data_IF_179467604967
#
_entry.id   IF_179467604967
#
_cell.length_a   1.000
_cell.length_b   1.000
_cell.length_c   1.000
_cell.angle_alpha   90.00
_cell.angle_beta   90.00
_cell.angle_gamma   90.00
#
_symmetry.space_group_name_H-M   'P 1'
#
loop_
_entity.id
_entity.type
_entity.pdbx_description
1 polymer ?
#
# COMPACT_ATOMS: atom_id res chain seq x y z
N UNK A 1 -53.01 -62.27 32.26
CA UNK A 1 -52.18 -61.54 32.31
C UNK A 1 -51.74 -60.73 30.41
N UNK A 2 -51.61 -59.37 30.38
CA UNK A 2 -50.84 -58.95 29.24
C UNK A 2 -50.95 -59.57 27.46
N UNK A 3 -51.52 -59.19 26.55
CA UNK A 3 -51.45 -57.63 26.40
C UNK A 3 -51.94 -57.41 24.88
N UNK A 4 -52.09 -56.20 24.61
CA UNK A 4 -52.16 -55.87 23.36
C UNK A 4 -53.18 -56.44 21.96
N UNK A 5 -54.03 -55.26 21.48
CA UNK A 5 -54.40 -54.69 20.17
C UNK A 5 -53.17 -54.12 19.26
N UNK A 6 -53.05 -54.50 18.11
CA UNK A 6 -53.40 -53.85 16.91
C UNK A 6 -53.44 -54.64 15.79
N UNK A 7 -53.85 -54.53 14.75
CA UNK A 7 -53.52 -54.35 13.02
C UNK A 7 -55.40 -54.55 12.45
N UNK A 8 -56.01 -53.56 11.47
CA UNK A 8 -55.23 -52.93 10.43
C UNK A 8 -56.33 -52.71 9.56
N UNK A 9 -56.54 -51.85 8.63
CA UNK A 9 -56.05 -50.59 8.05
C UNK A 9 -58.16 -50.01 7.72
N UNK A 10 -57.72 -48.70 6.89
CA UNK A 10 -59.06 -48.15 6.23
C UNK A 10 -58.21 -46.93 5.51
N UNK A 11 -58.09 -47.04 4.14
CA UNK A 11 -58.50 -46.50 2.75
C UNK A 11 -57.33 -45.28 2.42
N UNK A 12 -57.19 -45.33 1.60
CA UNK A 12 -57.09 -44.16 0.31
C UNK A 12 -56.68 -43.04 0.58
N UNK A 13 -55.52 -42.59 -0.40
CA UNK A 13 -55.25 -41.00 -0.49
C UNK A 13 -54.42 -40.79 -1.49
N UNK A 14 -54.15 -40.47 -3.18
CA UNK A 14 -53.18 -39.68 -3.76
C UNK A 14 -51.98 -39.64 -3.90
N UNK A 15 -51.32 -39.23 -5.13
CA UNK A 15 -50.13 -39.08 -5.88
C UNK A 15 -49.85 -37.42 -5.07
N UNK A 16 -48.96 -37.19 -4.86
CA UNK A 16 -48.53 -35.82 -4.97
C UNK A 16 -47.33 -35.76 -5.46
N UNK A 17 -46.90 -35.20 -6.96
CA UNK A 17 -45.89 -35.26 -7.16
C UNK A 17 -45.49 -33.95 -6.88
N UNK A 18 -44.08 -33.70 -6.24
CA UNK A 18 -43.35 -32.78 -5.31
C UNK A 18 -42.43 -31.88 -6.15
N UNK A 19 -42.07 -31.43 -7.38
CA UNK A 19 -41.06 -30.89 -7.91
C UNK A 19 -40.01 -29.96 -7.27
N UNK A 20 -39.07 -30.39 -6.72
CA UNK A 20 -38.12 -29.00 -6.19
C UNK A 20 -37.66 -28.72 -6.83
N UNK A 21 -37.86 -27.22 -7.15
CA UNK A 21 -37.34 -26.36 -8.22
C UNK A 21 -36.36 -25.50 -7.12
N UNK A 22 -35.33 -26.07 -7.04
CA UNK A 22 -33.87 -25.34 -6.74
C UNK A 22 -33.75 -23.98 -7.68
N UNK A 23 -34.34 -22.92 -6.75
CA UNK A 23 -34.01 -21.46 -7.29
C UNK A 23 -32.66 -21.09 -6.92
N UNK A 24 -31.38 -21.60 -7.84
CA UNK A 24 -30.30 -21.33 -7.80
C UNK A 24 -30.48 -19.25 -8.02
N UNK A 25 -30.29 -18.88 -6.90
CA UNK A 25 -29.93 -17.27 -6.97
C UNK A 25 -28.48 -17.04 -7.71
N UNK A 26 -27.96 -16.95 -9.09
CA UNK A 26 -27.24 -16.41 -9.51
C UNK A 26 -27.28 -15.03 -8.81
N UNK A 27 -26.00 -15.14 -7.83
CA UNK A 27 -25.62 -13.92 -7.38
C UNK A 27 -24.61 -13.69 -8.89
N UNK A 28 -24.86 -12.88 -9.18
CA UNK A 28 -23.75 -12.07 -11.10
C UNK A 28 -23.37 -11.52 -9.14
N UNK A 29 -22.15 -11.33 -8.92
CA UNK A 29 -21.35 -10.82 -8.45
C UNK A 29 -20.90 -9.86 -9.80
N UNK A 30 -21.59 -8.19 -9.79
CA UNK A 30 -21.57 -7.58 -10.75
C UNK A 30 -20.01 -7.44 -10.77
N UNK A 31 -18.97 -8.01 -11.69
CA UNK A 31 -17.62 -7.34 -12.17
C UNK A 31 -18.10 -5.50 -11.50
N UNK A 32 -17.00 -5.57 -10.74
CA UNK A 32 -17.16 -4.02 -10.05
C UNK A 32 -16.09 -3.39 -11.52
N UNK A 33 -17.24 -2.60 -11.83
CA UNK A 33 -16.75 -1.38 -13.32
C UNK A 33 -15.53 -0.80 -12.41
N UNK A 34 -14.15 -0.92 -13.63
CA UNK A 34 -12.76 -0.29 -13.52
C UNK A 34 -13.46 1.32 -13.69
N UNK A 35 -13.17 1.62 -11.99
CA UNK A 35 -13.22 3.10 -11.81
C UNK A 35 -11.62 4.07 -12.18
N UNK A 36 -11.29 5.14 -12.69
CA UNK A 36 -10.67 5.82 -13.18
C UNK A 36 -10.89 7.04 -12.80
N UNK A 37 -10.08 7.64 -11.79
CA UNK A 37 -10.12 8.95 -11.27
C UNK A 37 -8.74 9.81 -11.19
N UNK A 38 -8.77 11.08 -11.85
CA UNK A 38 -7.51 12.27 -11.83
C UNK A 38 -7.56 11.98 -10.68
N UNK A 39 -6.19 12.11 -9.90
CA UNK A 39 -5.57 12.87 -9.10
C UNK A 39 -4.55 13.50 -8.44
N UNK A 40 -3.09 13.65 -9.56
CA UNK A 40 -2.27 14.80 -9.08
C UNK A 40 -1.39 14.63 -10.33
N UNK A 41 -0.59 15.17 -10.12
CA UNK A 41 0.57 15.52 -11.72
C UNK A 41 1.76 14.72 -11.26
N UNK A 42 2.37 13.61 -11.91
CA UNK A 42 3.79 13.11 -11.55
C UNK A 42 3.38 11.66 -10.40
N UNK A 43 2.19 11.19 -10.99
CA UNK A 43 2.32 10.20 -9.86
C UNK A 43 3.42 9.07 -9.97
N UNK A 44 3.53 8.25 -8.66
CA UNK A 44 4.34 7.37 -8.56
C UNK A 44 4.23 6.01 -8.13
N UNK A 45 4.66 5.75 -7.16
CA UNK A 45 4.69 4.36 -6.17
C UNK A 45 2.96 4.52 -5.34
N UNK A 46 2.66 3.29 -4.83
CA UNK A 46 1.65 3.80 -3.55
C UNK A 46 1.51 2.63 -2.66
N UNK A 47 1.39 3.07 -1.55
CA UNK A 47 0.88 1.97 -0.16
C UNK A 47 -0.61 1.75 0.22
N UNK A 48 -1.01 0.49 0.36
CA UNK A 48 -2.34 0.66 1.24
C UNK A 48 -2.19 0.01 2.51
N UNK A 49 -3.09 0.54 3.63
CA UNK A 49 -3.20 -0.06 4.45
C UNK A 49 -4.71 -0.43 4.70
N UNK A 50 -4.49 -1.63 5.35
CA UNK A 50 -6.54 -2.58 5.50
C UNK A 50 -6.40 -1.90 7.35
N UNK A 51 -5.22 -1.14 8.09
CA UNK A 51 -5.80 -0.79 9.21
C UNK A 51 -6.62 0.60 9.11
N UNK A 52 -5.71 1.69 8.13
CA UNK A 52 -6.46 2.79 8.12
C UNK A 52 -7.70 2.34 6.65
N UNK A 53 -7.98 1.70 6.24
CA UNK A 53 -8.67 1.46 5.14
C UNK A 53 -8.50 2.67 4.19
N UNK A 54 -7.33 2.96 3.66
CA UNK A 54 -6.81 4.07 2.75
C UNK A 54 -5.89 3.63 1.71
N UNK A 55 -5.57 4.25 0.51
CA UNK A 55 -4.29 4.33 -0.24
C UNK A 55 -3.50 5.28 -0.29
N UNK A 56 -2.67 5.20 -0.20
CA UNK A 56 -1.80 6.96 -0.24
C UNK A 56 -1.05 6.59 -1.92
N UNK A 57 -1.06 7.52 -2.62
CA UNK A 57 -0.31 8.20 -3.75
C UNK A 57 1.06 8.93 -3.85
N UNK A 58 2.24 8.61 -3.83
CA UNK A 58 3.27 9.73 -4.44
C UNK A 58 3.02 10.44 -5.39
N UNK A 59 2.91 11.47 -4.89
CA UNK A 59 3.42 12.81 -6.57
C UNK A 59 4.35 13.90 -6.36
N UNK A 60 4.99 13.79 -7.40
CA UNK A 60 6.06 14.72 -7.85
C UNK A 60 5.62 15.98 -8.24
N UNK A 61 4.15 15.98 -8.06
CA UNK A 61 4.03 17.78 -9.14
C UNK A 61 4.44 17.90 -10.39
N UNK A 62 4.54 18.95 -10.79
CA UNK A 62 5.54 19.65 -11.72
C UNK A 62 6.85 19.80 -11.65
N UNK A 63 7.94 19.10 -12.85
CA UNK A 63 9.00 19.56 -12.41
C UNK A 63 9.65 20.62 -12.76
N UNK A 64 8.89 21.54 -13.45
CA UNK A 64 9.23 22.88 -13.34
C UNK A 64 9.02 23.80 -12.84
N UNK A 65 7.57 23.44 -12.28
CA UNK A 65 6.78 24.99 -11.27
C UNK A 65 6.64 24.74 -9.77
N UNK A 66 6.94 23.21 -9.46
CA UNK A 66 6.64 23.03 -7.96
C UNK A 66 8.01 22.51 -7.60
N UNK A 67 8.13 23.18 -6.26
CA UNK A 67 9.10 22.87 -5.36
C UNK A 67 8.10 22.03 -4.44
N UNK A 68 8.90 20.89 -3.75
CA UNK A 68 8.38 19.49 -3.16
C UNK A 68 7.57 18.73 -3.90
N UNK A 69 6.39 18.31 -2.98
CA UNK A 69 5.76 17.11 -3.74
C UNK A 69 4.70 16.79 -2.69
N UNK A 70 3.53 15.71 -3.11
CA UNK A 70 2.84 15.80 -2.37
C UNK A 70 2.36 14.07 -2.54
N UNK A 71 1.68 13.18 -0.99
CA UNK A 71 1.62 12.27 -1.17
C UNK A 71 -0.16 12.37 -0.30
N UNK A 72 -0.83 11.76 -1.70
CA UNK A 72 -2.35 12.05 -1.38
C UNK A 72 -2.83 10.56 -0.97
N UNK A 73 -3.58 10.94 0.52
CA UNK A 73 -4.40 10.16 0.62
C UNK A 73 -5.82 9.86 0.04
N UNK A 74 -6.07 8.72 -0.34
CA UNK A 74 -7.35 8.61 -1.08
C UNK A 74 -8.01 7.38 -0.57
N UNK A 75 -9.54 7.10 -0.62
CA UNK A 75 -10.60 6.00 -0.26
C UNK A 75 -10.50 4.80 -1.44
N UNK A 76 -10.50 4.25 -0.75
CA UNK A 76 -9.70 2.75 -1.68
C UNK A 76 -10.83 1.90 -2.81
N UNK A 77 -11.98 2.62 -2.17
CA UNK A 77 -13.37 2.11 -3.01
C UNK A 77 -13.28 3.31 -4.12
N UNK A 78 -13.42 4.41 -3.75
CA UNK A 78 -13.95 5.78 -4.50
C UNK A 78 -12.71 6.54 -5.42
N UNK A 79 -11.67 6.31 -5.13
CA UNK A 79 -10.24 6.64 -5.26
C UNK A 79 -10.59 8.21 -4.76
N UNK A 80 -11.48 9.17 -4.13
CA UNK A 80 -11.64 10.62 -3.76
C UNK A 80 -10.37 10.81 -2.85
N UNK A 81 -9.96 12.01 -3.20
CA UNK A 81 -8.52 12.14 -2.36
C UNK A 81 -9.69 13.19 -0.70
N UNK A 82 -8.81 11.95 0.67
CA UNK A 82 -9.41 12.12 1.66
C UNK A 82 -8.58 13.42 2.46
N UNK A 83 -7.22 13.19 2.26
CA UNK A 83 -5.74 14.49 2.70
C UNK A 83 -5.30 14.55 1.63
N UNK A 84 -4.56 15.35 1.62
CA UNK A 84 -3.33 15.78 0.64
C UNK A 84 -2.37 16.34 1.73
N UNK A 85 -1.10 15.74 1.88
CA UNK A 85 -0.03 15.39 2.36
C UNK A 85 1.25 16.87 1.75
N UNK A 86 1.64 17.89 2.02
CA UNK A 86 2.68 18.62 1.29
C UNK A 86 3.96 18.10 2.10
N UNK A 87 4.99 18.07 0.89
CA UNK A 87 6.05 17.83 1.25
C UNK A 87 7.18 18.21 0.74
N UNK A 88 8.20 19.37 1.54
CA UNK A 88 9.06 19.95 0.96
C UNK A 88 10.05 18.88 -0.03
N UNK A 89 10.57 17.50 -0.28
CA UNK A 89 11.17 16.62 -1.17
C UNK A 89 9.63 15.74 -1.77
N UNK A 90 10.38 16.10 -3.15
CA UNK A 90 8.97 15.21 -3.95
C UNK A 90 9.40 13.97 -3.41
N UNK A 91 7.80 12.79 -3.65
CA UNK A 91 7.93 11.41 -3.11
C UNK A 91 7.87 11.04 -4.40
N UNK A 92 8.35 9.70 -4.44
CA UNK A 92 8.77 8.66 -5.64
C UNK A 92 8.37 7.53 -5.42
N UNK A 93 8.97 6.89 -4.84
CA UNK A 93 9.00 5.28 -4.46
C UNK A 93 7.97 4.93 -3.12
N UNK A 94 7.50 4.00 -2.96
CA UNK A 94 6.45 4.06 -1.79
C UNK A 94 6.64 2.66 -0.78
N UNK A 95 6.64 2.61 0.21
CA UNK A 95 6.34 1.07 1.16
C UNK A 95 5.59 1.53 2.31
N UNK A 96 4.78 0.75 3.16
CA UNK A 96 4.33 1.10 4.31
C UNK A 96 4.71 -0.10 5.19
N UNK A 97 5.10 0.50 6.34
CA UNK A 97 4.92 -0.92 7.59
C UNK A 97 4.16 -1.11 8.18
N UNK A 98 3.28 -2.21 8.29
CA UNK A 98 2.39 -2.17 8.81
C UNK A 98 2.05 -2.01 10.06
N UNK A 99 2.97 -2.68 10.99
CA UNK A 99 3.18 -2.88 12.37
C UNK A 99 3.26 -1.53 13.13
N UNK A 100 4.15 -0.48 12.00
CA UNK A 100 4.25 0.93 12.97
C UNK A 100 3.17 1.73 12.37
N UNK A 101 2.28 1.56 11.61
CA UNK A 101 1.44 2.31 10.34
C UNK A 101 2.30 3.43 9.80
N UNK A 102 3.91 3.36 9.47
CA UNK A 102 4.59 4.56 8.73
C UNK A 102 4.59 4.23 7.74
N UNK A 103 4.15 5.07 6.69
CA UNK A 103 4.41 5.20 5.83
C UNK A 103 6.44 5.77 5.08
N UNK A 104 6.88 5.14 3.85
CA UNK A 104 8.21 5.34 3.62
C UNK A 104 8.25 5.71 2.15
N UNK A 105 8.32 6.78 1.59
CA UNK A 105 8.75 7.89 0.77
C UNK A 105 10.18 7.79 -0.27
N UNK A 106 10.54 7.20 -1.02
CA UNK A 106 11.76 7.61 -1.61
C UNK A 106 12.10 9.09 -2.16
N UNK A 107 12.37 10.08 -1.89
CA UNK A 107 13.22 11.10 -2.16
C UNK A 107 14.13 10.77 -3.58
N UNK A 108 13.71 10.43 -4.49
CA UNK A 108 15.00 10.06 -5.67
C UNK A 108 15.95 11.45 -5.99
N UNK A 109 14.84 12.37 -6.31
CA UNK A 109 15.84 13.82 -6.96
C UNK A 109 16.62 15.03 -5.65
N UNK A 110 16.37 13.79 -4.42
CA UNK A 110 17.35 14.69 -3.47
C UNK A 110 17.70 13.64 -2.38
N UNK A 111 18.23 12.08 -3.27
CA UNK A 111 19.25 11.34 -2.66
C UNK A 111 18.59 11.09 -0.87
N UNK A 112 17.43 11.17 -0.46
CA UNK A 112 16.71 11.15 0.68
C UNK A 112 15.59 10.21 0.70
N UNK A 113 15.18 9.86 2.38
CA UNK A 113 13.90 9.49 2.66
C UNK A 113 13.45 9.99 3.16
N UNK A 114 12.04 9.97 3.38
CA UNK A 114 10.94 10.49 4.29
C UNK A 114 9.84 9.59 4.95
N UNK A 115 9.84 9.79 6.28
CA UNK A 115 8.45 8.82 6.73
C UNK A 115 7.50 9.66 7.10
N UNK A 116 6.51 9.41 6.77
CA UNK A 116 5.26 9.63 7.45
C UNK A 116 4.30 8.90 8.47
N UNK A 117 3.61 9.15 9.33
CA UNK A 117 2.31 8.53 10.14
C UNK A 117 1.40 8.51 9.32
N UNK A 118 1.09 7.42 8.97
CA UNK A 118 -0.22 6.80 8.15
C UNK A 118 -1.78 7.00 8.50
N UNK A 119 -1.41 7.40 10.21
CA UNK A 119 -2.69 7.81 10.59
C UNK A 119 -3.18 9.32 10.96
N UNK A 120 -2.35 10.09 11.04
CA UNK A 120 -1.65 11.36 11.05
C UNK A 120 -1.83 12.28 9.99
N UNK A 121 -1.18 11.76 9.33
CA UNK A 121 -0.45 12.35 7.78
C UNK A 121 0.88 12.97 8.10
N UNK A 122 1.51 13.44 9.58
CA UNK A 122 2.68 14.35 10.05
C UNK A 122 3.98 13.28 9.44
N UNK A 123 4.41 14.36 8.87
CA UNK A 123 5.81 14.10 8.36
C UNK A 123 6.44 13.55 10.04
N UNK A 124 7.20 12.52 10.04
CA UNK A 124 8.26 12.18 11.22
C UNK A 124 9.35 12.63 11.45
N UNK A 125 10.14 12.13 10.35
CA UNK A 125 11.24 12.83 9.84
C UNK A 125 11.31 12.51 8.07
N UNK A 126 13.15 12.85 8.08
CA UNK A 126 13.42 12.86 6.88
C UNK A 126 15.13 12.28 7.16
N UNK A 127 15.52 11.20 5.98
CA UNK A 127 17.26 10.78 6.31
C UNK A 127 17.84 11.47 4.43
N UNK A 128 18.96 12.14 4.74
CA UNK A 128 19.59 12.02 3.60
C UNK A 128 20.41 11.02 3.58
N UNK A 129 20.54 10.24 2.42
CA UNK A 129 21.17 8.53 2.14
C UNK A 129 22.50 9.06 1.64
N UNK A 130 22.06 10.10 0.70
CA UNK A 130 23.81 10.51 -0.35
C UNK A 130 23.59 12.07 0.40
N UNK A 131 25.10 12.65 0.72
CA UNK A 131 24.89 14.03 0.88
C UNK A 131 25.93 14.66 -0.22
N UNK A 132 26.68 14.07 -1.25
CA UNK A 132 27.41 14.52 -2.16
C UNK A 132 26.66 15.00 -2.88
N UNK A 133 27.46 16.39 -3.27
CA UNK A 133 26.41 17.51 -4.30
C UNK A 133 26.89 16.60 -5.94
N UNK A 134 26.13 17.34 -6.54
CA UNK A 134 26.54 16.68 -8.13
C UNK A 134 27.54 17.76 -8.71
N UNK A 135 28.25 17.07 -9.36
CA UNK A 135 29.51 18.02 -10.13
C UNK A 135 29.37 17.53 -11.62
N UNK A 136 30.26 17.49 -12.31
CA UNK A 136 30.45 16.66 -13.96
C UNK A 136 31.16 15.46 -12.99
N UNK A 137 31.88 14.99 -12.42
CA UNK A 137 32.42 13.97 -11.92
C UNK A 137 31.67 13.36 -10.53
N UNK A 138 30.70 13.71 -10.24
CA UNK A 138 29.90 13.01 -8.82
C UNK A 138 28.39 13.01 -9.26
N UNK A 139 27.89 11.76 -9.18
CA UNK A 139 26.35 11.25 -9.21
C UNK A 139 26.43 11.20 -8.00
N UNK A 140 25.34 11.38 -6.75
CA UNK A 140 24.70 11.18 -5.66
C UNK A 140 23.73 10.02 -6.34
N UNK A 141 24.09 8.52 -5.66
CA UNK A 141 23.25 7.33 -5.78
C UNK A 141 21.49 8.11 -5.32
N UNK A 142 20.77 7.38 -6.03
CA UNK A 142 19.07 8.25 -6.11
C UNK A 142 18.50 6.50 -5.43
N UNK A 143 17.52 7.08 -4.20
CA UNK A 143 16.49 5.91 -3.71
C UNK A 143 15.60 5.64 -5.12
N UNK A 144 15.38 3.90 -5.02
CA UNK A 144 14.42 4.17 -6.21
C UNK A 144 13.30 2.96 -5.58
N UNK A 145 13.31 1.80 -5.42
CA UNK A 145 12.69 0.64 -4.89
C UNK A 145 12.36 0.82 -3.42
N UNK A 146 11.96 1.00 -2.60
CA UNK A 146 11.73 0.87 -0.90
C UNK A 146 10.64 -0.82 -0.29
N UNK A 147 11.18 -1.14 0.50
CA UNK A 147 10.74 -2.64 1.19
C UNK A 147 11.06 -1.91 2.60
N UNK A 148 9.53 -2.19 3.76
CA UNK A 148 9.67 -2.65 5.13
C UNK A 148 10.03 -3.87 4.95
N UNK A 149 11.14 -4.18 6.30
CA UNK A 149 10.21 -4.73 7.20
C UNK A 149 9.55 -4.96 8.43
N UNK A 150 8.53 -5.69 8.51
CA UNK A 150 7.54 -5.47 9.70
C UNK A 150 7.69 -5.92 10.80
N UNK A 151 8.23 -6.93 11.04
CA UNK A 151 8.98 -7.55 12.06
C UNK A 151 10.41 -6.90 12.88
N UNK A 152 11.09 -6.29 12.04
CA UNK A 152 12.44 -5.39 12.55
C UNK A 152 12.19 -4.28 12.68
N UNK A 153 11.14 -3.42 12.59
CA UNK A 153 11.26 -2.06 11.85
C UNK A 153 12.07 -1.60 11.03
N UNK A 154 12.91 -2.39 10.15
CA UNK A 154 13.68 -1.80 8.85
C UNK A 154 13.74 -1.56 7.79
N UNK A 155 14.17 -0.55 6.76
CA UNK A 155 13.42 0.04 5.52
C UNK A 155 14.81 -0.56 4.89
N UNK A 156 14.56 -0.75 3.40
CA UNK A 156 15.74 -1.29 2.85
C UNK A 156 15.64 -0.17 1.70
N UNK A 157 16.35 0.13 0.87
CA UNK A 157 16.40 1.19 -0.17
C UNK A 157 17.49 0.58 -0.99
N UNK A 158 16.85 0.69 -2.37
CA UNK A 158 17.85 0.66 -3.37
C UNK A 158 18.76 2.28 -3.86
N UNK A 159 19.61 2.26 -3.54
CA UNK A 159 19.90 3.33 -4.04
C UNK A 159 20.98 3.02 -5.50
N UNK A 160 20.54 3.43 -6.92
CA UNK A 160 21.03 3.60 -7.94
C UNK A 160 22.13 4.22 -8.54
N UNK A 161 23.14 3.72 -9.05
CA UNK A 161 23.80 4.47 -10.09
C UNK A 161 24.79 3.57 -10.79
N UNK A 162 26.13 4.21 -10.91
CA UNK A 162 27.63 3.00 -11.08
C UNK A 162 27.54 2.18 -10.22
N UNK A 163 28.01 2.17 -9.56
CA UNK A 163 28.13 1.50 -8.42
C UNK A 163 26.77 1.34 -7.25
N UNK A 164 25.53 0.30 -7.23
CA UNK A 164 24.85 0.75 -6.72
C UNK A 164 24.61 0.18 -5.17
N UNK A 165 24.32 0.30 -4.50
CA UNK A 165 23.95 0.04 -3.34
C UNK A 165 22.54 -0.55 -2.52
N UNK A 166 22.50 -1.09 -1.15
CA UNK A 166 21.14 -0.89 -0.70
C UNK A 166 21.44 -0.33 0.65
N UNK A 167 20.73 0.60 0.92
CA UNK A 167 20.88 1.28 2.42
C UNK A 167 19.94 0.87 3.17
N UNK A 168 20.32 0.49 4.59
CA UNK A 168 19.75 -0.79 5.40
C UNK A 168 18.82 0.81 6.33
N UNK A 169 18.09 1.34 7.16
CA UNK A 169 17.48 2.30 7.77
C UNK A 169 16.88 1.66 9.40
N UNK A 170 17.17 2.22 9.95
CA UNK A 170 16.52 1.77 11.55
C UNK A 170 14.81 2.58 11.26
N UNK A 171 14.16 2.02 11.43
CA UNK A 171 12.75 3.21 11.29
C UNK A 171 12.31 3.68 12.56
N UNK A 172 12.71 3.03 13.35
CA UNK A 172 12.53 4.18 14.79
C UNK A 172 13.14 5.39 14.70
N UNK A 173 14.22 5.39 14.49
CA UNK A 173 15.46 6.28 14.90
C UNK A 173 15.52 7.18 13.64
N UNK A 174 14.82 6.51 12.45
CA UNK A 174 15.32 7.13 10.77
C UNK A 174 16.50 7.67 10.56
N UNK A 175 17.44 6.40 10.90
CA UNK A 175 19.00 6.70 10.49
C UNK A 175 19.21 5.28 10.18
N UNK A 176 20.64 5.80 9.30
CA UNK A 176 21.16 4.78 8.60
C UNK A 176 21.59 3.79 9.38
N UNK A 177 21.61 1.94 9.13
CA UNK A 177 21.85 1.11 9.93
C UNK A 177 23.37 0.76 9.42
N UNK A 178 23.61 0.61 8.27
CA UNK A 178 24.73 -0.13 7.01
C UNK A 178 24.30 0.31 5.59
N UNK A 179 24.93 0.35 4.87
CA UNK A 179 24.86 0.46 3.39
C UNK A 179 25.88 -0.99 2.69
N UNK A 180 25.04 -1.65 2.05
CA UNK A 180 25.47 -3.21 1.21
C UNK A 180 25.68 -2.82 0.04
N UNK A 181 27.25 -2.92 -0.29
CA UNK A 181 27.30 -2.32 -1.44
C UNK A 181 26.99 -3.64 -2.93
N UNK A 182 27.08 -3.14 -3.97
CA UNK A 182 27.64 -4.32 -5.01
C UNK A 182 28.92 -5.00 -4.54
N UNK A 183 28.56 -6.67 -4.83
CA UNK A 183 29.37 -7.59 -4.83
C UNK A 183 30.47 -7.26 -6.15
N UNK A 184 31.74 -6.90 -6.48
CA UNK A 184 32.51 -7.07 -7.31
C UNK A 184 32.92 -8.71 -7.23
#
# INVERSE_FOLDING_TARGET
MHLRHLFSPRLRGSLLLGSLLVASSFSTQAAEEMLRKAVGKGAYEMAYSQQENALWLATSQSRKTDKGGVVYRLDPVTLEVTQAIHNDLKPFGATINNATQTLWFGNTVNSALTAIDAKTGDVKGRLVLDERKRSEDVRPLQPRELVSDDATNTVYISGIGKESVIWVVDGEKIALKTTIPEYR
#
